data_IF_003686297992
#
_entry.id   IF_003686297992
#
_cell.length_a   1.000
_cell.length_b   1.000
_cell.length_c   1.000
_cell.angle_alpha   90.00
_cell.angle_beta   90.00
_cell.angle_gamma   90.00
#
_symmetry.space_group_name_H-M   'P 1'
#
loop_
_entity.id
_entity.type
_entity.pdbx_description
1 polymer ?
#
# COMPACT_ATOMS: atom_id res chain seq x y z
N UNK A 1 -16.57 70.47 -22.40
CA UNK A 1 -15.23 71.25 -22.22
C UNK A 1 -14.26 70.74 -21.78
N UNK A 2 -13.20 70.88 -22.29
CA UNK A 2 -11.68 70.61 -21.63
C UNK A 2 -11.11 71.79 -21.04
N UNK A 3 -10.29 71.89 -19.96
CA UNK A 3 -9.55 73.08 -19.54
C UNK A 3 -8.50 72.63 -19.04
N UNK A 4 -7.39 73.24 -19.90
CA UNK A 4 -5.99 72.91 -19.34
C UNK A 4 -5.08 74.33 -19.04
N UNK A 5 -4.10 73.45 -18.09
CA UNK A 5 -3.17 74.81 -17.27
C UNK A 5 -2.62 75.66 -18.03
N UNK A 6 -2.12 74.99 -19.84
CA UNK A 6 -0.90 75.09 -20.31
C UNK A 6 -1.71 75.90 -22.37
N UNK A 7 -3.18 75.21 -22.49
CA UNK A 7 -3.41 75.08 -23.74
C UNK A 7 -4.87 75.64 -23.57
N UNK A 8 -5.16 76.76 -22.27
CA UNK A 8 -6.42 77.18 -23.18
C UNK A 8 -7.96 76.69 -22.63
N UNK A 9 -9.25 76.52 -23.29
CA UNK A 9 -10.42 76.25 -23.32
C UNK A 9 -10.88 75.69 -24.51
N UNK A 10 -10.90 74.57 -24.30
CA UNK A 10 -10.99 73.64 -25.67
C UNK A 10 -12.50 72.94 -26.13
N UNK A 11 -13.32 73.14 -26.95
CA UNK A 11 -14.52 72.81 -27.08
C UNK A 11 -14.93 71.82 -28.37
N UNK A 12 -15.43 70.94 -27.98
CA UNK A 12 -15.74 69.59 -28.92
C UNK A 12 -16.73 69.38 -29.23
N UNK A 13 -17.39 69.39 -30.62
CA UNK A 13 -18.60 68.35 -30.84
C UNK A 13 -18.47 67.11 -31.91
N UNK A 14 -19.05 66.23 -31.32
CA UNK A 14 -19.42 65.65 -32.16
C UNK A 14 -20.50 64.69 -32.82
N UNK A 15 -20.62 64.46 -33.97
CA UNK A 15 -21.60 63.74 -34.80
C UNK A 15 -21.70 62.37 -35.35
N UNK A 16 -22.43 61.23 -35.74
CA UNK A 16 -22.26 60.58 -36.25
C UNK A 16 -23.49 59.89 -36.91
N UNK A 17 -23.24 59.92 -38.30
CA UNK A 17 -23.75 59.57 -39.31
C UNK A 17 -23.13 58.65 -40.40
N UNK A 18 -24.26 57.57 -41.03
CA UNK A 18 -23.78 56.72 -41.94
C UNK A 18 -22.30 55.89 -41.56
N UNK A 19 -22.36 55.60 -40.59
CA UNK A 19 -20.96 54.84 -40.12
C UNK A 19 -19.48 55.67 -40.21
N UNK A 20 -19.64 56.89 -40.19
CA UNK A 20 -18.57 58.08 -40.19
C UNK A 20 -18.94 58.96 -38.89
N UNK A 21 -17.82 59.13 -38.31
CA UNK A 21 -17.76 59.64 -36.71
C UNK A 21 -17.39 61.25 -37.89
N UNK A 22 -17.52 62.23 -37.48
CA UNK A 22 -17.16 63.53 -37.63
C UNK A 22 -16.99 63.70 -36.24
N UNK A 23 -15.98 65.13 -35.96
CA UNK A 23 -15.25 65.52 -34.90
C UNK A 23 -14.82 66.69 -34.98
N UNK A 24 -15.74 67.77 -34.79
CA UNK A 24 -14.50 69.05 -34.18
C UNK A 24 -14.59 69.49 -33.41
N UNK A 25 -13.58 70.23 -33.23
CA UNK A 25 -12.27 70.47 -32.48
C UNK A 25 -12.16 72.05 -32.15
N UNK A 26 -12.07 73.20 -31.43
CA UNK A 26 -11.79 74.58 -31.74
C UNK A 26 -10.45 74.58 -31.95
N UNK A 27 -9.46 73.95 -31.60
CA UNK A 27 -8.00 73.67 -31.17
C UNK A 27 -7.54 72.78 -32.41
N UNK A 28 -7.98 71.90 -32.40
CA UNK A 28 -7.59 70.74 -32.97
C UNK A 28 -8.06 70.36 -34.40
N UNK A 29 -8.98 71.29 -35.01
CA UNK A 29 -9.56 71.23 -36.38
C UNK A 29 -10.97 69.88 -36.51
N UNK A 30 -10.82 69.21 -37.50
CA UNK A 30 -11.63 68.68 -38.11
C UNK A 30 -11.20 67.32 -38.57
N UNK A 31 -11.69 66.15 -37.91
CA UNK A 31 -11.50 65.01 -38.00
C UNK A 31 -12.69 63.79 -37.85
N UNK A 32 -13.12 63.49 -39.68
CA UNK A 32 -13.68 62.55 -39.99
C UNK A 32 -13.08 60.92 -39.71
N UNK A 33 -13.84 59.88 -39.59
CA UNK A 33 -13.69 58.30 -39.09
C UNK A 33 -14.33 57.43 -39.43
N UNK A 34 -13.77 56.71 -40.13
CA UNK A 34 -15.23 55.01 -40.32
C UNK A 34 -14.27 54.29 -39.85
N UNK A 35 -14.69 52.88 -39.23
CA UNK A 35 -14.02 51.75 -38.99
C UNK A 35 -13.97 50.92 -39.95
N UNK A 36 -13.32 50.10 -40.84
CA UNK A 36 -13.53 49.57 -42.35
C UNK A 36 -13.25 48.25 -41.84
N UNK A 37 -12.60 47.57 -40.46
CA UNK A 37 -12.60 46.34 -40.04
C UNK A 37 -12.79 46.12 -38.35
N UNK A 38 -12.77 45.29 -37.75
CA UNK A 38 -12.79 44.73 -36.04
C UNK A 38 -11.76 45.46 -35.77
N UNK A 39 -11.89 46.33 -34.64
CA UNK A 39 -10.18 46.82 -34.44
C UNK A 39 -9.45 47.52 -35.59
N UNK A 40 -10.10 48.31 -36.77
CA UNK A 40 -9.26 48.98 -37.43
C UNK A 40 -10.23 49.85 -37.95
N UNK A 41 -9.60 51.46 -37.74
CA UNK A 41 -9.78 52.62 -38.14
C UNK A 41 -9.04 53.09 -38.95
N UNK A 42 -10.24 53.87 -40.40
CA UNK A 42 -9.24 55.06 -41.25
C UNK A 42 -10.29 56.01 -40.58
N UNK A 43 -8.67 57.69 -40.66
CA UNK A 43 -9.40 58.50 -40.36
C UNK A 43 -8.72 59.67 -41.39
N UNK A 44 -9.38 60.34 -41.60
CA UNK A 44 -8.81 61.96 -42.01
C UNK A 44 -8.71 62.93 -41.05
N UNK A 45 -7.89 63.65 -40.74
CA UNK A 45 -7.55 64.82 -39.82
C UNK A 45 -7.04 66.28 -40.26
N UNK A 46 -7.99 66.92 -40.86
CA UNK A 46 -7.28 68.27 -41.28
C UNK A 46 -6.80 68.23 -42.50
N UNK A 47 -7.55 67.33 -43.17
CA UNK A 47 -6.52 66.75 -44.84
C UNK A 47 -5.32 65.34 -44.69
N UNK A 48 -5.02 65.00 -43.59
CA UNK A 48 -4.02 63.66 -43.42
C UNK A 48 -4.32 62.69 -43.33
N UNK A 49 -4.20 61.78 -43.95
CA UNK A 49 -5.07 59.99 -43.50
C UNK A 49 -4.18 59.63 -42.46
N UNK A 50 -4.93 59.03 -41.60
CA UNK A 50 -4.62 58.60 -40.54
C UNK A 50 -5.43 56.85 -40.28
N UNK A 51 -4.55 55.74 -40.14
CA UNK A 51 -4.34 54.28 -40.09
C UNK A 51 -4.28 54.09 -38.85
N UNK A 52 -4.73 53.10 -38.23
CA UNK A 52 -5.03 52.83 -36.91
C UNK A 52 -5.56 51.45 -36.42
N UNK A 53 -4.80 50.52 -35.69
CA UNK A 53 -5.61 49.46 -35.59
C UNK A 53 -4.62 48.42 -34.25
N UNK A 54 -5.51 47.57 -33.45
CA UNK A 54 -5.16 47.44 -32.63
C UNK A 54 -5.34 45.50 -32.49
N UNK A 55 -4.88 44.67 -32.39
CA UNK A 55 -5.15 42.99 -32.24
C UNK A 55 -4.52 42.35 -31.31
N UNK A 56 -4.57 41.45 -30.86
CA UNK A 56 -4.88 40.50 -29.58
C UNK A 56 -5.35 40.22 -28.94
N UNK A 57 -5.09 39.21 -27.70
CA UNK A 57 -5.66 39.43 -26.50
C UNK A 57 -4.65 39.46 -25.27
N UNK A 58 -5.47 39.89 -23.91
CA UNK A 58 -3.88 39.38 -22.94
C UNK A 58 -3.13 40.98 -23.42
N UNK A 59 -2.06 40.30 -22.43
CA UNK A 59 -0.55 41.11 -22.35
C UNK A 59 0.05 41.52 -23.68
N UNK A 60 -0.02 40.90 -24.71
CA UNK A 60 0.79 40.95 -25.92
C UNK A 60 -0.02 41.65 -27.01
N UNK A 61 -0.12 43.05 -27.80
CA UNK A 61 -0.71 43.27 -28.71
C UNK A 61 -0.17 43.92 -29.45
N UNK A 62 -0.78 43.68 -31.02
CA UNK A 62 -0.13 44.09 -32.17
C UNK A 62 -0.94 45.19 -32.80
N UNK A 63 -0.20 46.54 -32.71
CA UNK A 63 -0.62 47.67 -33.55
C UNK A 63 -0.51 48.21 -34.92
N UNK A 64 -1.12 48.28 -35.49
CA UNK A 64 -1.23 48.95 -36.85
C UNK A 64 -0.92 50.49 -36.80
N UNK A 65 -0.51 51.23 -37.72
CA UNK A 65 -0.39 52.61 -38.35
C UNK A 65 0.02 52.55 -39.21
N UNK A 66 -0.04 53.84 -40.08
CA UNK A 66 0.51 54.29 -41.16
C UNK A 66 1.79 54.12 -41.54
N UNK A 67 2.75 54.12 -40.41
CA UNK A 67 3.83 53.89 -40.13
C UNK A 67 4.49 52.04 -40.19
N UNK A 68 3.72 51.36 -40.81
CA UNK A 68 3.62 50.23 -40.33
C UNK A 68 3.17 49.72 -38.73
N UNK A 69 3.46 48.26 -38.50
CA UNK A 69 2.91 47.10 -37.86
C UNK A 69 3.97 47.30 -36.33
N UNK A 70 3.83 47.28 -34.97
CA UNK A 70 4.38 47.06 -33.92
C UNK A 70 4.07 45.93 -32.91
N UNK A 71 4.67 45.25 -32.14
CA UNK A 71 4.40 44.27 -30.84
C UNK A 71 4.74 45.22 -29.75
N UNK A 72 3.84 45.36 -28.46
CA UNK A 72 3.65 45.16 -27.70
C UNK A 72 3.10 44.70 -25.91
N UNK A 73 3.66 44.40 -25.71
CA UNK A 73 3.55 43.60 -24.36
C UNK A 73 3.13 44.24 -22.92
N UNK A 74 2.30 44.20 -22.27
CA UNK A 74 1.97 45.52 -20.87
C UNK A 74 1.92 44.62 -19.80
N UNK A 75 2.49 44.75 -18.82
CA UNK A 75 2.81 44.57 -17.65
C UNK A 75 3.07 45.60 -16.21
N UNK A 76 2.57 45.09 -14.90
CA UNK A 76 2.63 45.51 -13.89
C UNK A 76 2.85 47.13 -13.70
N UNK A 77 4.17 47.25 -14.36
CA UNK A 77 4.91 48.56 -14.49
C UNK A 77 4.32 49.24 -15.41
N UNK A 78 3.91 48.71 -16.75
CA UNK A 78 3.68 49.50 -17.86
C UNK A 78 3.27 48.88 -18.97
N UNK A 79 4.05 49.25 -20.20
CA UNK A 79 3.95 48.74 -21.29
C UNK A 79 5.33 49.00 -22.05
N UNK A 80 5.72 47.92 -22.67
CA UNK A 80 6.91 47.63 -23.84
C UNK A 80 6.64 47.22 -24.80
N UNK A 81 6.94 48.62 -25.96
CA UNK A 81 7.12 48.18 -27.39
C UNK A 81 8.76 47.42 -27.62
N UNK A 82 8.08 46.40 -28.32
CA UNK A 82 9.12 45.58 -29.01
C UNK A 82 9.79 45.91 -29.98
N UNK A 83 8.81 46.56 -30.85
CA UNK A 83 9.62 47.58 -32.28
C UNK A 83 10.18 48.76 -31.83
N UNK A 84 9.69 49.84 -31.13
CA UNK A 84 9.50 51.03 -31.52
C UNK A 84 9.59 51.53 -29.58
N UNK A 85 10.60 51.53 -29.16
CA UNK A 85 11.07 51.85 -27.92
C UNK A 85 10.63 53.05 -27.77
N UNK A 86 10.72 53.99 -28.44
CA UNK A 86 9.93 55.45 -27.93
C UNK A 86 8.26 55.41 -27.54
N UNK A 87 7.51 54.46 -27.90
CA UNK A 87 6.32 54.16 -27.69
C UNK A 87 6.48 53.35 -26.16
N UNK A 88 7.51 52.88 -25.67
CA UNK A 88 7.37 52.18 -24.41
C UNK A 88 6.87 53.24 -22.78
N UNK A 89 5.79 52.75 -22.13
CA UNK A 89 5.69 53.43 -21.31
C UNK A 89 6.01 52.84 -19.48
N UNK A 90 6.50 53.77 -18.91
CA UNK A 90 6.72 52.82 -17.28
C UNK A 90 5.64 53.96 -16.22
N UNK A 91 4.86 53.59 -15.12
CA UNK A 91 4.47 54.21 -14.10
C UNK A 91 5.06 54.16 -12.65
N UNK A 92 5.54 54.80 -12.33
CA UNK A 92 6.16 54.84 -10.94
C UNK A 92 5.60 55.80 -9.98
N UNK A 93 4.47 55.46 -9.04
CA UNK A 93 4.75 56.86 -7.89
C UNK A 93 3.37 57.78 -8.57
N UNK A 94 2.50 57.13 -9.41
CA UNK A 94 1.48 57.71 -10.61
C UNK A 94 2.39 58.45 -11.34
N UNK A 95 3.15 59.01 -11.03
CA UNK A 95 4.22 59.52 -12.95
C UNK A 95 3.91 58.54 -13.67
N UNK A 96 3.96 59.09 -15.05
CA UNK A 96 4.24 58.33 -16.25
C UNK A 96 5.01 59.12 -17.28
N UNK A 97 6.21 57.82 -17.10
CA UNK A 97 7.39 58.08 -17.82
C UNK A 97 6.83 57.10 -19.10
N UNK A 98 7.78 58.15 -20.60
CA UNK A 98 7.18 57.16 -21.85
C UNK A 98 8.58 57.89 -22.43
N UNK A 99 9.07 56.96 -23.41
CA UNK A 99 9.61 56.79 -24.35
C UNK A 99 11.18 55.60 -24.19
N UNK A 100 12.15 56.94 -24.79
CA UNK A 100 13.51 55.32 -24.61
C UNK A 100 13.79 54.70 -23.01
N UNK A 101 13.84 55.95 -22.14
CA UNK A 101 14.17 55.68 -20.59
C UNK A 101 13.37 54.53 -20.13
N UNK A 102 11.60 54.92 -20.70
CA UNK A 102 10.95 53.95 -20.06
C UNK A 102 10.98 52.51 -20.36
N UNK A 103 11.59 52.44 -21.74
CA UNK A 103 11.68 50.92 -22.55
C UNK A 103 12.97 50.16 -21.94
N UNK A 104 14.09 51.09 -21.30
CA UNK A 104 15.66 50.57 -20.70
C UNK A 104 15.03 50.05 -19.19
N UNK A 105 14.08 50.86 -18.29
CA UNK A 105 13.69 50.57 -17.40
C UNK A 105 12.92 49.19 -17.24
N UNK A 106 11.85 49.22 -18.64
CA UNK A 106 10.76 48.10 -18.96
C UNK A 106 11.86 46.57 -18.96
N UNK A 107 13.13 46.78 -19.34
CA UNK A 107 14.26 45.71 -19.88
C UNK A 107 14.39 45.41 -18.87
N UNK A 108 15.17 46.13 -17.73
CA UNK A 108 15.52 45.66 -16.61
C UNK A 108 14.34 44.64 -15.64
N UNK A 109 13.19 45.41 -16.01
CA UNK A 109 12.59 44.69 -14.58
C UNK A 109 12.24 43.31 -15.52
N UNK A 110 11.72 42.95 -16.60
CA UNK A 110 11.44 41.94 -17.01
C UNK A 110 12.77 41.29 -17.41
N UNK A 111 14.10 41.35 -17.14
CA UNK A 111 15.27 40.68 -17.03
C UNK A 111 15.08 39.99 -15.45
N UNK A 112 14.76 41.19 -14.48
CA UNK A 112 14.98 40.89 -13.07
C UNK A 112 13.69 39.61 -12.73
N UNK A 113 12.79 40.20 -13.26
CA UNK A 113 11.50 39.05 -13.35
C UNK A 113 12.00 37.94 -14.14
N UNK A 114 12.60 37.54 -14.86
CA UNK A 114 13.00 36.90 -15.64
C UNK A 114 14.08 35.70 -14.97
N UNK A 115 14.92 36.49 -13.94
CA UNK A 115 16.25 35.75 -13.16
C UNK A 115 15.26 35.04 -12.25
N UNK A 116 14.25 35.74 -11.58
CA UNK A 116 13.80 35.15 -10.42
C UNK A 116 13.06 34.20 -10.68
N UNK A 117 12.20 33.93 -11.70
CA UNK A 117 11.73 33.09 -12.41
C UNK A 117 12.18 31.74 -12.91
N UNK A 118 13.29 32.08 -13.33
CA UNK A 118 14.59 31.04 -13.84
C UNK A 118 14.60 30.60 -12.58
N UNK A 119 15.33 30.88 -11.53
CA UNK A 119 15.68 30.59 -9.82
C UNK A 119 15.10 29.85 -9.46
N UNK A 120 13.61 30.18 -9.65
CA UNK A 120 12.50 29.27 -9.42
C UNK A 120 12.18 28.07 -9.71
N UNK A 121 12.14 28.35 -11.06
CA UNK A 121 11.98 26.65 -12.03
C UNK A 121 13.49 25.81 -11.58
N UNK A 122 14.72 26.46 -11.04
CA UNK A 122 15.82 25.20 -10.93
C UNK A 122 15.66 24.94 -10.14
N UNK A 123 14.93 25.49 -8.86
CA UNK A 123 14.72 25.06 -7.48
C UNK A 123 13.68 23.78 -7.43
N UNK A 124 12.92 23.46 -7.99
CA UNK A 124 11.68 22.84 -8.51
C UNK A 124 12.29 21.79 -8.95
N UNK A 125 13.21 21.76 -10.89
CA UNK A 125 13.52 21.08 -11.18
C UNK A 125 15.01 20.33 -10.28
N UNK A 126 15.51 21.15 -9.27
CA UNK A 126 16.33 20.60 -8.04
C UNK A 126 15.51 19.37 -7.09
N UNK A 127 14.54 19.68 -6.50
CA UNK A 127 13.37 18.84 -5.61
C UNK A 127 13.12 17.82 -6.67
N UNK A 128 12.95 17.83 -7.85
CA UNK A 128 12.06 17.17 -8.91
C UNK A 128 13.53 15.74 -8.79
N UNK A 129 14.63 16.28 -8.99
CA UNK A 129 15.33 15.36 -9.27
C UNK A 129 15.79 14.14 -7.96
N UNK A 130 15.95 15.21 -6.77
CA UNK A 130 15.63 14.84 -5.32
C UNK A 130 15.26 13.71 -5.10
N UNK A 131 13.85 13.99 -5.00
CA UNK A 131 12.74 13.08 -5.24
C UNK A 131 12.78 12.06 -5.83
N UNK A 132 13.13 12.12 -7.10
CA UNK A 132 13.21 10.58 -8.26
C UNK A 132 14.03 9.80 -7.65
N UNK A 133 15.27 10.48 -6.98
CA UNK A 133 16.60 9.69 -6.86
C UNK A 133 16.36 8.97 -5.51
N UNK A 134 15.86 9.81 -4.82
CA UNK A 134 15.29 9.14 -3.38
C UNK A 134 14.09 8.14 -3.61
N UNK A 135 13.13 8.22 -4.25
CA UNK A 135 12.64 7.31 -4.91
C UNK A 135 13.22 5.73 -5.47
N UNK A 136 14.29 6.10 -6.26
CA UNK A 136 14.66 4.93 -7.13
C UNK A 136 16.01 4.33 -6.29
N UNK A 137 16.14 4.91 -5.22
CA UNK A 137 17.10 4.16 -4.16
C UNK A 137 16.36 3.65 -3.52
N UNK A 138 15.25 3.93 -3.08
CA UNK A 138 13.64 3.19 -2.36
C UNK A 138 13.52 1.95 -3.04
N UNK A 139 13.09 1.95 -3.87
CA UNK A 139 12.60 1.30 -4.42
C UNK A 139 14.12 -0.21 -4.80
N UNK A 140 15.44 0.42 -5.24
CA UNK A 140 16.31 -0.64 -5.22
C UNK A 140 16.73 -1.21 -4.33
N UNK A 141 16.83 -0.34 -3.04
CA UNK A 141 17.05 -1.21 -1.23
C UNK A 141 16.00 -2.10 -1.15
N UNK A 142 14.00 -2.02 -1.32
CA UNK A 142 13.63 -3.20 -1.60
C UNK A 142 13.81 -4.27 -2.34
N UNK A 143 14.04 -3.61 -3.48
CA UNK A 143 14.28 -4.82 -3.95
C UNK A 143 15.78 -5.88 -3.60
N UNK A 144 16.70 -5.43 -3.61
CA UNK A 144 17.56 -6.12 -2.80
C UNK A 144 17.60 -6.52 -1.50
N UNK A 145 16.83 -6.11 -0.45
CA UNK A 145 16.08 -6.77 0.26
C UNK A 145 15.41 -7.88 -0.12
N UNK A 146 14.79 -8.06 -1.35
CA UNK A 146 13.83 -8.86 -1.62
C UNK A 146 14.96 -10.18 -2.18
N UNK A 147 15.68 -10.20 -2.38
CA UNK A 147 16.77 -10.88 -3.56
C UNK A 147 16.50 -12.19 -2.53
N UNK A 148 17.52 -12.36 -1.40
CA UNK A 148 16.89 -13.07 -0.50
C UNK A 148 15.81 -14.58 -0.63
N UNK A 149 14.52 -13.94 -0.84
CA UNK A 149 13.39 -14.67 -0.70
C UNK A 149 13.23 -15.28 -2.25
N UNK A 150 13.45 -14.24 -3.08
CA UNK A 150 14.07 -14.85 -4.73
C UNK A 150 14.60 -16.03 -4.75
N UNK A 151 15.87 -16.15 -4.60
CA UNK A 151 16.84 -17.19 -4.81
C UNK A 151 16.75 -18.23 -3.60
N UNK A 152 15.94 -18.09 -2.48
CA UNK A 152 15.09 -19.27 -1.57
C UNK A 152 14.25 -19.64 -2.26
N UNK A 153 13.16 -19.01 -2.80
CA UNK A 153 12.05 -19.83 -3.77
C UNK A 153 12.79 -20.38 -5.26
N UNK A 154 13.56 -19.96 -5.76
CA UNK A 154 14.03 -20.79 -6.84
C UNK A 154 14.95 -22.26 -6.17
N UNK A 155 15.72 -21.89 -4.92
CA UNK A 155 16.09 -23.76 -4.81
C UNK A 155 15.13 -24.24 -4.04
N UNK A 156 13.92 -24.18 -3.57
CA UNK A 156 13.02 -24.94 -3.24
C UNK A 156 12.42 -25.27 -4.67
N UNK A 157 12.33 -24.72 -5.61
CA UNK A 157 11.47 -25.01 -6.56
C UNK A 157 12.51 -26.21 -7.54
N UNK A 158 13.75 -25.53 -7.47
CA UNK A 158 14.74 -26.47 -7.84
C UNK A 158 14.95 -28.08 -7.22
N UNK A 159 14.76 -28.06 -5.94
CA UNK A 159 14.47 -28.99 -4.81
C UNK A 159 13.31 -29.67 -5.13
N UNK A 160 12.11 -29.62 -5.24
CA UNK A 160 10.88 -30.03 -5.04
C UNK A 160 11.16 -30.30 -7.13
N UNK A 161 10.95 -29.66 -8.10
CA UNK A 161 11.36 -30.56 -8.89
C UNK A 161 12.19 -31.88 -9.34
N UNK A 162 13.36 -31.89 -8.81
CA UNK A 162 14.21 -33.01 -8.47
C UNK A 162 13.58 -34.26 -7.94
N UNK A 163 12.68 -33.97 -6.63
CA UNK A 163 11.60 -34.95 -5.63
C UNK A 163 10.79 -35.34 -6.45
N UNK A 164 10.12 -34.41 -7.38
CA UNK A 164 8.96 -35.00 -8.25
C UNK A 164 9.20 -35.96 -8.77
N UNK A 165 10.16 -35.25 -9.82
CA UNK A 165 11.10 -36.57 -10.33
C UNK A 165 11.08 -38.32 -10.22
N UNK A 166 11.19 -38.30 -9.16
CA UNK A 166 11.37 -39.48 -8.42
C UNK A 166 10.23 -40.35 -7.51
N UNK A 167 9.21 -39.64 -7.40
CA UNK A 167 7.81 -39.86 -6.84
C UNK A 167 6.82 -40.50 -7.30
N UNK A 168 6.51 -41.03 -8.36
CA UNK A 168 6.19 -42.13 -9.62
C UNK A 168 7.21 -43.17 -9.34
N UNK A 169 8.51 -43.48 -9.33
CA UNK A 169 9.13 -44.40 -8.97
C UNK A 169 8.93 -45.08 -7.55
N UNK A 170 8.80 -44.14 -6.97
CA UNK A 170 9.01 -44.58 -5.42
C UNK A 170 7.35 -44.98 -4.96
N UNK A 171 7.06 -44.33 -5.13
CA UNK A 171 5.26 -44.89 -5.19
C UNK A 171 5.16 -46.21 -5.33
N UNK A 172 5.59 -46.85 -6.67
CA UNK A 172 5.29 -48.25 -6.94
C UNK A 172 6.49 -48.99 -5.76
N UNK A 173 7.27 -48.53 -5.38
CA UNK A 173 7.76 -49.84 -4.08
C UNK A 173 7.39 -49.80 -2.98
N UNK A 174 6.21 -49.22 -2.71
CA UNK A 174 5.55 -49.09 -1.99
C UNK A 174 4.57 -50.72 -1.66
N UNK A 175 4.79 -51.95 -0.57
CA UNK A 175 3.69 -53.09 -0.98
C UNK A 175 3.51 -53.01 0.79
N UNK A 176 1.72 -52.41 1.42
CA UNK A 176 1.05 -52.77 0.10
C UNK A 176 1.23 -51.11 -0.64
N UNK A 177 0.13 -50.99 -1.59
CA UNK A 177 0.49 -49.26 -2.63
C UNK A 177 -0.05 -48.72 -1.55
N UNK A 178 0.85 -46.98 -1.13
CA UNK A 178 0.44 -46.05 -0.47
C UNK A 178 -0.75 -45.42 -0.56
N UNK A 179 -1.51 -45.76 -1.78
CA UNK A 179 -2.96 -45.01 -2.03
C UNK A 179 -3.54 -45.61 -0.98
N UNK A 180 -3.65 -47.06 -0.84
CA UNK A 180 -4.48 -47.40 -0.42
C UNK A 180 -4.44 -47.58 1.46
N UNK A 181 -3.50 -46.68 1.87
CA UNK A 181 -2.79 -46.14 3.24
C UNK A 181 -4.02 -45.44 3.97
N UNK A 182 -4.60 -45.65 4.61
CA UNK A 182 -5.37 -45.21 6.02
C UNK A 182 -4.81 -44.03 6.37
N UNK A 183 -6.09 -42.96 6.92
CA UNK A 183 -5.05 -41.65 7.59
C UNK A 183 -4.43 -41.93 9.33
N UNK A 184 -4.78 -42.70 9.79
CA UNK A 184 -3.58 -43.28 11.05
C UNK A 184 -2.36 -43.77 10.09
N UNK A 185 -2.40 -44.69 9.53
CA UNK A 185 -0.74 -44.90 9.11
C UNK A 185 -0.42 -44.26 8.09
N UNK A 186 -0.72 -43.00 7.60
CA UNK A 186 -0.08 -42.02 6.86
C UNK A 186 1.04 -40.69 7.79
N UNK A 187 -0.26 -40.87 9.01
CA UNK A 187 0.11 -39.94 10.30
C UNK A 187 1.38 -40.82 10.47
N UNK A 188 1.06 -41.70 11.20
CA UNK A 188 2.31 -43.00 11.54
C UNK A 188 3.51 -42.87 10.73
N UNK A 189 3.07 -42.83 9.63
CA UNK A 189 4.22 -42.62 8.53
C UNK A 189 5.01 -41.52 8.60
N UNK A 190 4.06 -40.24 8.69
CA UNK A 190 4.51 -39.17 8.59
C UNK A 190 5.62 -38.78 10.06
N UNK A 191 5.21 -39.13 11.17
CA UNK A 191 5.93 -39.39 11.96
C UNK A 191 6.66 -39.74 12.39
N UNK A 192 7.07 -41.03 11.86
CA UNK A 192 8.22 -41.57 12.02
C UNK A 192 9.62 -41.45 10.93
N UNK A 193 9.11 -40.57 9.71
CA UNK A 193 9.84 -39.95 8.59
C UNK A 193 10.18 -38.66 9.38
N UNK A 194 9.44 -37.86 10.19
CA UNK A 194 10.06 -36.10 10.38
C UNK A 194 10.69 -36.21 11.75
N UNK A 195 9.87 -37.39 12.89
CA UNK A 195 10.72 -37.57 14.24
C UNK A 195 12.01 -38.31 14.06
N UNK A 196 11.39 -39.36 13.01
CA UNK A 196 12.88 -40.50 13.26
C UNK A 196 14.12 -39.99 12.52
N UNK A 197 13.72 -40.35 10.81
CA UNK A 197 14.43 -40.06 9.78
C UNK A 197 15.33 -38.56 9.93
N UNK A 198 14.06 -37.94 10.15
CA UNK A 198 14.32 -36.78 10.28
C UNK A 198 16.06 -35.65 11.52
N UNK A 199 15.56 -36.78 12.43
CA UNK A 199 16.61 -36.68 13.68
C UNK A 199 17.86 -37.85 13.27
N UNK A 200 17.42 -38.61 12.75
CA UNK A 200 19.16 -39.10 12.34
C UNK A 200 18.85 -40.71 12.86
N UNK A 201 17.32 -40.95 13.57
CA UNK A 201 17.27 -42.29 13.82
C UNK A 201 16.27 -42.62 13.13
N UNK A 202 16.39 -44.54 13.38
CA UNK A 202 15.66 -45.52 12.39
C UNK A 202 13.91 -45.07 13.23
N UNK A 203 13.34 -45.59 12.24
CA UNK A 203 11.84 -45.67 12.45
C UNK A 203 11.48 -46.09 13.73
N UNK A 204 12.49 -47.48 13.63
CA UNK A 204 11.92 -48.04 15.14
C UNK A 204 11.98 -47.29 16.63
N UNK A 205 13.50 -46.93 16.11
CA UNK A 205 13.59 -46.02 17.61
C UNK A 205 12.89 -44.66 18.07
N UNK A 206 12.08 -43.97 17.10
CA UNK A 206 11.79 -43.27 16.73
C UNK A 206 10.14 -43.56 17.20
N UNK A 207 9.36 -44.83 16.80
CA UNK A 207 8.36 -44.87 17.49
C UNK A 207 8.67 -45.30 19.20
N UNK A 208 9.63 -46.24 19.51
CA UNK A 208 9.76 -46.12 20.81
C UNK A 208 9.90 -44.71 21.70
N UNK A 209 10.48 -43.91 21.28
CA UNK A 209 10.63 -42.63 21.64
C UNK A 209 9.23 -42.07 21.81
N UNK A 210 8.52 -42.06 20.55
CA UNK A 210 6.53 -41.27 20.20
C UNK A 210 6.62 -42.10 21.44
N UNK A 211 5.87 -43.57 21.85
CA UNK A 211 5.08 -44.29 22.31
C UNK A 211 5.81 -44.07 24.50
N UNK A 212 6.64 -43.93 24.21
CA UNK A 212 7.18 -43.35 25.72
C UNK A 212 6.84 -42.20 25.83
N UNK A 213 6.84 -41.22 25.04
CA UNK A 213 6.32 -39.76 25.29
C UNK A 213 4.91 -39.55 25.34
N UNK A 214 4.28 -40.11 24.87
CA UNK A 214 2.69 -40.41 24.93
C UNK A 214 1.99 -41.18 25.77
N UNK A 215 2.98 -41.92 26.74
CA UNK A 215 2.87 -42.99 28.41
C UNK A 215 3.16 -41.60 28.91
N UNK A 216 4.14 -41.00 29.21
CA UNK A 216 4.67 -39.93 30.42
C UNK A 216 3.70 -38.80 30.15
N UNK A 217 3.26 -38.39 28.95
CA UNK A 217 1.75 -37.10 29.51
C UNK A 217 1.07 -37.47 28.20
N UNK A 218 -0.10 -38.46 28.34
CA UNK A 218 -1.46 -38.37 27.20
C UNK A 218 -2.60 -37.40 27.27
N UNK A 219 -2.23 -36.18 27.81
CA UNK A 219 -2.71 -35.19 27.61
C UNK A 219 -2.53 -33.90 26.74
N UNK A 220 -1.45 -34.19 26.52
CA UNK A 220 -0.43 -33.28 25.52
C UNK A 220 -0.75 -33.19 23.97
N UNK A 221 -1.44 -34.51 23.88
CA UNK A 221 -1.16 -34.73 21.82
C UNK A 221 -2.53 -34.56 21.62
N UNK A 222 -3.37 -34.67 20.49
CA UNK A 222 -4.99 -34.86 20.57
C UNK A 222 -4.80 -36.22 19.76
N UNK A 223 -3.83 -36.24 18.59
CA UNK A 223 -4.04 -37.67 18.02
C UNK A 223 -4.22 -38.85 18.63
N UNK A 224 -4.81 -39.74 17.87
CA UNK A 224 -4.92 -40.97 18.68
C UNK A 224 -4.10 -41.53 17.88
N UNK A 225 -2.53 -41.78 18.43
CA UNK A 225 -1.33 -42.86 17.77
C UNK A 225 -1.88 -44.13 18.50
N UNK A 226 -1.68 -44.95 17.96
CA UNK A 226 -1.49 -46.22 18.56
C UNK A 226 -0.62 -47.25 18.65
N UNK A 227 0.00 -47.46 19.95
CA UNK A 227 1.87 -47.80 19.64
C UNK A 227 1.68 -49.33 18.65
N UNK A 228 0.81 -50.26 18.62
CA UNK A 228 0.59 -51.24 17.49
C UNK A 228 0.51 -50.93 16.21
N UNK A 229 0.21 -49.79 15.58
CA UNK A 229 -0.08 -48.95 14.25
C UNK A 229 1.19 -48.33 14.15
N UNK A 230 1.88 -47.92 15.06
CA UNK A 230 3.31 -47.28 15.03
C UNK A 230 3.99 -47.94 14.74
N UNK A 231 4.33 -49.04 15.59
CA UNK A 231 5.51 -49.98 15.49
C UNK A 231 5.32 -50.76 14.18
N UNK A 232 4.38 -51.11 13.44
CA UNK A 232 3.72 -51.85 12.61
C UNK A 232 4.70 -51.08 11.30
N UNK A 233 4.22 -49.75 11.37
CA UNK A 233 4.57 -48.49 9.99
C UNK A 233 5.82 -48.30 9.89
N UNK A 234 6.26 -48.59 11.33
CA UNK A 234 8.29 -48.42 12.09
C UNK A 234 8.67 -49.38 10.56
N UNK A 235 8.22 -50.87 10.93
CA UNK A 235 9.10 -52.04 10.20
C UNK A 235 8.63 -51.85 8.71
N UNK A 236 7.72 -51.37 8.12
CA UNK A 236 7.30 -51.10 7.01
C UNK A 236 8.47 -50.74 6.16
N UNK A 237 8.94 -49.54 7.02
CA UNK A 237 9.53 -48.29 6.59
C UNK A 237 10.95 -48.42 6.38
N UNK A 238 11.63 -49.44 7.38
CA UNK A 238 12.56 -49.80 7.69
C UNK A 238 13.12 -50.56 6.70
N UNK A 239 12.16 -51.48 6.39
CA UNK A 239 12.07 -53.05 5.27
C UNK A 239 12.02 -52.43 4.05
N UNK A 240 11.42 -50.97 3.47
CA UNK A 240 11.64 -50.46 2.43
C UNK A 240 12.95 -49.78 1.94
N UNK A 241 13.39 -48.98 2.93
CA UNK A 241 14.16 -48.62 3.16
C UNK A 241 15.94 -49.19 3.28
N UNK A 242 15.90 -50.51 3.58
CA UNK A 242 16.94 -51.60 3.43
C UNK A 242 16.56 -52.24 1.91
N UNK A 243 15.49 -52.43 1.35
CA UNK A 243 15.40 -53.18 0.33
C UNK A 243 15.97 -52.00 -0.87
N UNK A 244 15.67 -50.86 -1.04
CA UNK A 244 16.10 -49.70 -1.91
C UNK A 244 17.37 -49.06 -1.19
N UNK A 245 18.32 -49.71 -0.31
CA UNK A 245 19.82 -48.47 -0.26
C UNK A 245 20.65 -48.06 -1.17
N UNK A 246 20.58 -48.71 -2.24
CA UNK A 246 21.09 -48.88 -3.55
C UNK A 246 20.54 -47.89 -4.38
N UNK A 247 19.43 -47.51 -4.51
CA UNK A 247 18.51 -46.64 -5.80
C UNK A 247 18.46 -45.24 -5.33
N UNK A 248 18.69 -45.00 -4.22
CA UNK A 248 18.75 -43.44 -3.77
C UNK A 248 17.59 -42.44 -4.17
N UNK A 249 16.32 -43.84 -4.03
CA UNK A 249 14.88 -43.51 -4.37
C UNK A 249 14.16 -43.24 -2.93
N UNK A 250 14.31 -44.17 -1.80
CA UNK A 250 13.71 -44.18 -0.75
C UNK A 250 14.62 -43.33 -0.03
N UNK A 251 14.82 -41.74 -0.10
CA UNK A 251 15.50 -40.48 1.05
C UNK A 251 14.00 -40.41 1.66
N UNK A 252 14.62 -39.67 2.84
CA UNK A 252 13.50 -39.08 3.94
C UNK A 252 12.69 -37.81 3.19
N UNK A 253 13.22 -37.21 2.45
CA UNK A 253 12.75 -35.72 1.50
C UNK A 253 11.43 -36.38 0.52
N UNK A 254 12.13 -37.65 0.08
CA UNK A 254 10.81 -38.15 -1.43
C UNK A 254 9.70 -38.95 -0.41
N UNK A 255 10.17 -39.91 0.81
CA UNK A 255 9.25 -40.12 1.37
C UNK A 255 8.37 -39.28 1.94
N UNK A 256 8.78 -38.06 2.60
CA UNK A 256 8.17 -37.11 3.27
C UNK A 256 7.43 -36.01 2.34
N UNK A 257 7.74 -36.06 1.00
CA UNK A 257 6.99 -35.31 -0.25
C UNK A 257 5.64 -36.10 -0.26
N UNK A 258 6.00 -37.38 -0.93
CA UNK A 258 4.82 -38.29 -1.02
C UNK A 258 3.89 -38.99 0.21
N UNK A 259 4.38 -38.79 1.47
CA UNK A 259 3.53 -38.74 2.17
C UNK A 259 2.73 -37.76 2.39
N UNK A 260 3.34 -36.42 2.43
CA UNK A 260 2.32 -35.03 2.32
C UNK A 260 1.46 -34.45 1.11
N UNK A 261 1.83 -35.40 -0.02
CA UNK A 261 1.09 -35.58 -1.39
C UNK A 261 -0.18 -36.61 -0.81
N UNK A 262 -0.24 -37.56 -0.44
CA UNK A 262 -1.39 -38.54 -0.03
C UNK A 262 -1.96 -38.01 1.18
N UNK A 263 -1.29 -37.63 1.75
CA UNK A 263 -2.08 -37.51 3.33
C UNK A 263 -3.42 -35.68 2.83
N UNK A 264 -2.16 -34.97 1.89
CA UNK A 264 -3.48 -33.74 1.53
C UNK A 264 -4.50 -34.40 0.44
N UNK A 265 -4.68 -35.10 -0.36
CA UNK A 265 -5.38 -35.80 -0.87
C UNK A 265 -6.75 -36.57 -0.46
N UNK A 266 -6.20 -37.09 0.97
CA UNK A 266 -7.34 -37.97 1.83
C UNK A 266 -7.43 -37.50 2.92
N UNK A 267 -7.27 -36.09 3.11
CA UNK A 267 -7.83 -35.42 4.05
C UNK A 267 -7.77 -33.73 4.01
N UNK A 268 -8.70 -33.17 4.18
CA UNK A 268 -9.13 -31.70 4.14
C UNK A 268 -8.15 -30.51 4.22
N UNK A 269 -8.05 -29.35 3.32
CA UNK A 269 -7.41 -28.43 3.84
C UNK A 269 -6.84 -28.48 5.41
N UNK A 270 -7.77 -27.76 6.01
CA UNK A 270 -7.75 -27.51 7.54
C UNK A 270 -7.19 -28.88 8.53
N UNK A 271 -7.56 -30.04 8.40
CA UNK A 271 -7.27 -30.72 8.70
C UNK A 271 -5.79 -31.78 8.49
N UNK A 272 -4.96 -31.14 7.14
CA UNK A 272 -4.02 -31.10 6.69
C UNK A 272 -3.07 -30.21 7.38
N UNK A 273 -3.48 -28.66 7.65
CA UNK A 273 -3.24 -28.27 8.41
C UNK A 273 -2.78 -28.28 10.08
N UNK A 274 -3.71 -28.82 10.82
CA UNK A 274 -3.99 -28.82 11.94
C UNK A 274 -2.67 -30.44 12.17
N UNK A 275 -3.19 -31.46 11.50
CA UNK A 275 -1.69 -32.46 11.31
C UNK A 275 -0.21 -31.67 10.78
N UNK A 276 0.03 -31.01 10.26
CA UNK A 276 1.27 -30.40 10.16
C UNK A 276 1.80 -29.03 11.29
N UNK A 277 1.22 -28.82 12.47
CA UNK A 277 1.08 -28.42 13.25
C UNK A 277 1.47 -29.24 14.55
N UNK A 278 0.32 -30.36 14.70
CA UNK A 278 0.56 -31.71 15.39
C UNK A 278 2.24 -32.68 15.27
N UNK A 279 2.84 -32.50 13.99
CA UNK A 279 3.98 -33.23 13.52
C UNK A 279 4.91 -32.14 14.15
N UNK A 280 4.85 -30.56 14.09
CA UNK A 280 5.43 -29.85 14.36
C UNK A 280 5.88 -29.63 15.93
N UNK A 281 4.73 -30.01 16.68
CA UNK A 281 4.90 -30.03 18.59
C UNK A 281 5.33 -31.33 18.51
N UNK A 282 5.18 -32.62 17.99
CA UNK A 282 6.00 -34.13 18.29
C UNK A 282 7.51 -33.59 18.09
N UNK A 283 7.90 -32.69 16.81
CA UNK A 283 9.39 -32.77 16.91
C UNK A 283 10.23 -31.63 17.83
N UNK A 284 9.41 -30.93 18.56
CA UNK A 284 9.62 -29.97 19.44
C UNK A 284 9.64 -30.70 20.90
N UNK A 285 8.99 -31.83 21.06
CA UNK A 285 8.72 -32.67 22.56
C UNK A 285 9.45 -33.36 22.28
N UNK A 286 10.07 -34.24 21.34
CA UNK A 286 11.02 -35.68 21.21
C UNK A 286 12.37 -34.73 21.27
N UNK A 287 12.89 -33.22 21.31
CA UNK A 287 13.82 -32.82 21.17
C UNK A 287 14.54 -31.34 20.86
N UNK A 288 15.15 -31.44 20.16
CA UNK A 288 15.97 -30.03 19.61
C UNK A 288 15.84 -30.11 17.91
N UNK A 289 15.42 -29.15 17.28
CA UNK A 289 14.83 -29.39 15.59
C UNK A 289 16.30 -29.36 14.97
N UNK A 290 16.58 -30.35 14.19
CA UNK A 290 17.69 -30.80 13.22
C UNK A 290 17.41 -29.75 12.04
N UNK A 291 18.39 -29.67 11.32
CA UNK A 291 18.56 -29.04 10.12
C UNK A 291 18.12 -30.12 8.95
N UNK A 292 17.51 -31.43 9.03
CA UNK A 292 16.98 -31.97 8.05
C UNK A 292 15.34 -32.23 8.38
N UNK A 293 15.17 -32.14 9.93
CA UNK A 293 14.15 -31.91 10.07
C UNK A 293 13.33 -30.34 9.68
N UNK A 294 13.95 -29.30 9.97
CA UNK A 294 13.52 -28.07 8.91
C UNK A 294 13.27 -28.11 7.52
N UNK A 295 14.15 -29.02 7.65
CA UNK A 295 13.96 -29.57 5.86
C UNK A 295 12.89 -30.14 5.06
N UNK A 296 12.26 -31.22 6.00
CA UNK A 296 11.66 -31.78 5.90
C UNK A 296 10.15 -31.30 6.13
N UNK A 297 10.14 -30.77 7.13
CA UNK A 297 9.06 -29.72 7.42
C UNK A 297 8.31 -28.99 5.94
N UNK A 298 9.37 -28.61 5.80
CA UNK A 298 9.40 -27.40 4.04
C UNK A 298 8.84 -28.38 3.66
N UNK A 299 9.91 -29.12 2.80
CA UNK A 299 8.87 -30.35 1.76
C UNK A 299 7.97 -30.94 1.90
N UNK A 300 7.01 -31.37 3.32
CA UNK A 300 5.65 -31.55 3.72
C UNK A 300 4.87 -30.61 3.51
N UNK A 301 5.43 -29.06 3.65
CA UNK A 301 4.55 -28.10 3.55
C UNK A 301 3.68 -27.32 2.00
N UNK A 302 5.09 -27.67 1.36
CA UNK A 302 5.32 -27.56 -0.56
C UNK A 302 4.29 -28.49 -0.98
N UNK A 303 4.30 -30.10 -0.91
CA UNK A 303 3.81 -31.06 -1.26
C UNK A 303 2.54 -31.24 -0.61
N UNK A 304 2.37 -30.81 0.26
CA UNK A 304 0.62 -30.56 0.85
C UNK A 304 -0.33 -29.54 0.45
N UNK A 305 0.57 -28.78 -0.26
CA UNK A 305 0.21 -27.32 -0.85
C UNK A 305 0.04 -26.17 0.29
N UNK A 306 0.70 -26.46 1.59
CA UNK A 306 0.43 -25.48 2.74
C UNK A 306 1.09 -24.16 2.41
N UNK A 307 0.29 -23.23 2.12
CA UNK A 307 1.43 -21.75 2.00
C UNK A 307 0.68 -21.00 3.52
N UNK A 308 1.52 -20.39 3.91
CA UNK A 308 1.79 -19.29 4.83
C UNK A 308 1.52 -18.22 4.09
N UNK A 309 0.39 -17.18 4.02
CA UNK A 309 -0.25 -16.08 3.94
C UNK A 309 0.46 -15.04 4.87
N UNK A 310 1.55 -14.83 4.66
CA UNK A 310 2.27 -13.32 5.34
C UNK A 310 0.76 -12.06 4.76
N UNK A 311 -0.16 -11.61 5.47
CA UNK A 311 -1.12 -10.33 4.92
C UNK A 311 0.06 -9.41 5.34
N UNK A 312 1.07 -8.72 4.32
CA UNK A 312 1.29 -7.47 4.68
C UNK A 312 1.28 -5.73 5.47
N UNK A 313 0.05 -6.39 6.01
CA UNK A 313 -1.00 -5.26 6.50
C UNK A 313 -0.10 -4.77 8.04
N UNK A 314 0.57 -5.84 8.54
CA UNK A 314 0.95 -5.69 10.07
C UNK A 314 2.51 -5.11 10.52
N UNK A 315 3.23 -5.58 9.13
CA UNK A 315 4.87 -5.34 9.40
C UNK A 315 5.24 -4.17 9.50
N UNK A 316 4.34 -2.74 9.15
CA UNK A 316 4.54 -1.62 8.93
C UNK A 316 4.93 -0.72 10.40
N UNK A 317 4.44 -1.20 11.55
CA UNK A 317 3.85 -0.88 12.97
C UNK A 317 4.69 -1.19 14.13
N UNK A 318 6.15 -1.97 13.93
CA UNK A 318 6.59 -2.42 14.89
C UNK A 318 8.33 -1.79 14.76
N UNK A 319 8.07 -0.87 14.50
CA UNK A 319 9.69 0.50 14.67
C UNK A 319 9.75 0.82 15.80
N UNK A 320 9.85 0.68 16.80
CA UNK A 320 10.44 1.60 18.17
C UNK A 320 11.34 2.63 17.76
N UNK A 321 11.02 3.61 18.12
CA UNK A 321 11.87 4.59 18.76
C UNK A 321 10.50 5.66 19.43
N UNK A 322 11.18 5.36 21.24
CA UNK A 322 10.34 6.58 21.78
C UNK A 322 9.85 7.74 22.05
N UNK A 323 9.06 8.81 22.82
CA UNK A 323 8.43 8.33 23.92
C UNK A 323 6.89 8.61 24.03
N UNK A 324 6.35 8.33 25.17
CA UNK A 324 4.81 8.43 25.43
C UNK A 324 4.72 10.07 25.55
N UNK A 325 3.42 10.24 24.70
CA UNK A 325 2.31 11.86 24.70
C UNK A 325 1.38 11.06 24.15
N UNK A 326 0.17 11.94 24.58
CA UNK A 326 -1.26 11.70 25.00
C UNK A 326 -1.74 12.26 23.99
N UNK A 327 -2.28 11.74 23.22
CA UNK A 327 -3.64 12.14 22.37
C UNK A 327 -3.93 11.88 20.46
N UNK A 328 -4.41 10.56 20.94
CA UNK A 328 -5.36 9.80 19.57
C UNK A 328 -6.95 10.14 19.98
N UNK A 329 -7.14 11.31 19.46
CA UNK A 329 -8.87 11.05 19.03
C UNK A 329 -8.41 10.39 17.28
N UNK A 330 -9.36 9.36 17.06
CA UNK A 330 -9.56 8.20 16.30
C UNK A 330 -10.13 8.85 15.13
N UNK A 331 -9.92 8.53 13.66
CA UNK A 331 -10.54 7.98 12.87
C UNK A 331 -11.71 8.92 12.25
N UNK A 332 -12.02 9.06 10.78
CA UNK A 332 -13.01 9.05 10.35
C UNK A 332 -12.95 8.17 8.63
N UNK A 333 -13.64 7.30 8.76
CA UNK A 333 -14.21 6.29 7.50
C UNK A 333 -14.58 5.44 7.77
N UNK A 334 -15.77 4.91 8.70
CA UNK A 334 -16.99 4.65 7.71
C UNK A 334 -16.91 3.27 7.17
N UNK A 335 -17.41 1.88 7.96
CA UNK A 335 -18.33 0.94 7.77
C UNK A 335 -19.70 2.00 8.72
N UNK A 336 -21.13 2.17 8.08
CA UNK A 336 -22.42 2.38 9.25
C UNK A 336 -22.34 0.69 9.46
N UNK A 337 -22.78 0.61 10.82
CA UNK A 337 -23.36 -0.03 11.38
C UNK A 337 -24.42 0.77 12.38
N UNK A 338 -25.52 1.20 12.02
CA UNK A 338 -26.82 2.00 12.91
C UNK A 338 -26.63 1.56 14.71
N UNK A 339 -26.73 2.44 15.13
CA UNK A 339 -26.59 2.45 16.50
C UNK A 339 -27.76 1.94 17.30
N UNK A 340 -28.47 0.82 17.73
CA UNK A 340 -29.57 0.61 18.81
C UNK A 340 -28.78 0.97 20.47
N UNK A 341 -28.45 1.93 20.77
CA UNK A 341 -28.51 2.84 22.34
C UNK A 341 -29.71 2.24 22.80
N UNK A 342 -29.87 0.65 23.72
CA UNK A 342 -30.67 1.10 24.91
C UNK A 342 -29.52 0.08 26.67
N UNK A 343 -29.93 0.53 27.51
CA UNK A 343 -28.81 0.40 28.60
C UNK A 343 -29.61 -1.04 28.58
N UNK A 344 -29.77 -2.09 27.69
CA UNK A 344 -29.50 -4.03 28.37
C UNK A 344 -28.53 -4.42 28.67
N UNK A 345 -28.37 -4.88 30.08
CA UNK A 345 -27.40 -5.44 30.78
C UNK A 345 -27.38 -6.51 29.72
N UNK A 346 -26.04 -7.18 29.42
CA UNK A 346 -25.72 -8.38 29.11
C UNK A 346 -25.38 -9.54 29.55
N UNK A 347 -26.93 -10.58 29.36
CA UNK A 347 -26.58 -12.02 30.35
C UNK A 347 -25.55 -12.73 30.09
N UNK A 348 -24.71 -13.40 30.52
CA UNK A 348 -23.88 -14.18 30.42
C UNK A 348 -23.55 -15.51 30.07
N UNK A 349 -24.74 -15.48 30.65
CA UNK A 349 -25.73 -17.11 30.14
C UNK A 349 -26.34 -17.63 28.97
N UNK A 350 -26.71 -16.21 28.78
CA UNK A 350 -27.98 -16.20 27.36
C UNK A 350 -27.36 -15.70 26.05
N UNK A 351 -26.31 -14.44 25.93
CA UNK A 351 -25.75 -13.42 25.33
C UNK A 351 -25.20 -14.75 24.54
N UNK A 352 -25.08 -14.38 22.66
CA UNK A 352 -24.93 -15.05 21.79
C UNK A 352 -23.41 -14.21 21.55
N UNK A 353 -22.60 -15.24 21.42
CA UNK A 353 -21.28 -15.15 21.02
C UNK A 353 -20.89 -13.85 20.32
N UNK A 354 -21.46 -12.56 19.09
CA UNK A 354 -21.34 -11.72 19.13
C UNK A 354 -21.77 -10.53 19.87
N UNK A 355 -22.11 -10.98 20.91
CA UNK A 355 -22.84 -10.25 22.28
C UNK A 355 -21.82 -9.41 22.99
N UNK A 356 -21.30 -10.93 23.48
CA UNK A 356 -20.13 -11.04 24.38
C UNK A 356 -18.77 -10.76 24.22
N UNK A 357 -18.77 -10.32 22.72
CA UNK A 357 -17.41 -9.74 22.21
C UNK A 357 -17.74 -7.82 22.48
N UNK A 358 -19.31 -7.45 22.50
CA UNK A 358 -18.88 -6.18 22.83
C UNK A 358 -18.49 -5.89 24.22
N UNK A 359 -17.89 -7.03 24.94
CA UNK A 359 -17.82 -6.41 26.55
C UNK A 359 -16.22 -6.24 26.65
N UNK A 360 -16.22 -5.04 27.42
CA UNK A 360 -14.80 -4.87 27.61
C UNK A 360 -13.58 -5.90 28.06
N UNK A 361 -12.80 -6.31 27.16
CA UNK A 361 -11.30 -6.95 27.25
C UNK A 361 -11.82 -9.02 26.97
N UNK A 362 -13.22 -8.37 26.08
CA UNK A 362 -13.56 -10.32 26.05
C UNK A 362 -13.51 -10.11 24.54
N UNK A 363 -12.55 -10.81 24.08
CA UNK A 363 -12.37 -10.91 22.39
C UNK A 363 -13.42 -12.44 21.53
N UNK A 364 -12.86 -12.85 20.71
CA UNK A 364 -13.50 -14.19 19.91
C UNK A 364 -13.29 -15.06 21.10
N UNK A 365 -11.72 -15.43 21.35
CA UNK A 365 -11.74 -16.61 21.94
C UNK A 365 -12.41 -16.93 23.50
N UNK A 366 -12.08 -15.36 24.29
CA UNK A 366 -12.69 -15.32 25.26
C UNK A 366 -13.79 -15.54 25.74
N UNK A 367 -14.85 -15.19 24.10
CA UNK A 367 -16.28 -15.37 24.09
C UNK A 367 -16.99 -16.82 24.27
N UNK A 368 -15.72 -17.34 23.45
CA UNK A 368 -15.71 -19.21 23.48
C UNK A 368 -15.58 -19.65 24.51
N UNK A 369 -14.41 -19.19 25.56
CA UNK A 369 -14.90 -19.71 26.70
C UNK A 369 -15.80 -19.74 27.52
N UNK A 370 -16.18 -18.36 27.69
CA UNK A 370 -17.46 -17.78 28.08
C UNK A 370 -18.73 -18.84 28.37
N UNK A 371 -18.61 -19.14 27.18
CA UNK A 371 -19.79 -19.81 26.43
C UNK A 371 -19.77 -21.26 26.92
N UNK A 372 -18.50 -21.94 26.88
CA UNK A 372 -17.87 -23.22 27.41
C UNK A 372 -18.16 -23.32 28.92
N UNK A 373 -17.99 -22.23 29.91
CA UNK A 373 -18.08 -22.24 31.04
C UNK A 373 -20.00 -21.92 31.31
N UNK A 374 -20.40 -21.93 30.80
CA UNK A 374 -22.23 -21.67 31.56
C UNK A 374 -22.30 -23.25 31.95
N UNK A 375 -23.27 -23.19 32.66
CA UNK A 375 -24.05 -21.86 33.17
C UNK A 375 -22.90 -20.88 34.21
N UNK A 376 -22.80 -19.69 34.19
CA UNK A 376 -21.89 -18.72 35.19
C UNK A 376 -23.13 -18.73 36.38
N UNK A 377 -22.59 -18.66 37.79
CA UNK A 377 -23.16 -18.50 38.58
C UNK A 377 -22.93 -16.99 39.67
N UNK A 378 -21.34 -16.56 39.64
CA UNK A 378 -20.83 -15.80 39.89
C UNK A 378 -19.98 -15.35 39.34
N UNK A 379 -19.79 -13.63 38.88
CA UNK A 379 -18.75 -13.47 38.41
C UNK A 379 -17.36 -13.27 38.25
N UNK A 380 -17.37 -13.94 39.83
CA UNK A 380 -16.08 -14.22 39.72
C UNK A 380 -15.25 -15.91 38.87
N UNK A 381 -16.20 -16.56 38.80
CA UNK A 381 -15.82 -17.77 37.84
C UNK A 381 -15.31 -17.46 36.28
N UNK A 382 -15.33 -16.15 35.89
CA UNK A 382 -14.68 -15.17 34.77
C UNK A 382 -13.05 -15.67 34.47
N UNK A 383 -12.53 -15.29 36.02
CA UNK A 383 -10.99 -15.33 36.88
C UNK A 383 -10.48 -16.80 36.04
N UNK A 384 -10.95 -17.84 36.25
CA UNK A 384 -10.68 -19.22 35.35
C UNK A 384 -10.22 -19.31 33.92
N UNK A 385 -11.27 -18.29 33.40
CA UNK A 385 -10.35 -17.60 31.70
C UNK A 385 -9.49 -17.12 31.95
N UNK A 386 -8.47 -18.03 30.77
CA UNK A 386 -6.95 -17.25 31.08
C UNK A 386 -7.19 -16.07 30.78
N UNK A 387 -6.35 -15.27 31.16
CA UNK A 387 -6.27 -13.51 31.16
C UNK A 387 -7.08 -12.82 31.48
N UNK A 388 -8.30 -13.51 32.02
CA UNK A 388 -8.99 -12.31 33.06
C UNK A 388 -8.74 -12.05 34.27
N UNK A 389 -7.77 -11.11 34.74
CA UNK A 389 -7.27 -10.81 36.34
C UNK A 389 -8.52 -9.76 36.78
N UNK A 390 -8.63 -9.56 38.16
CA UNK A 390 -9.06 -9.02 38.99
C UNK A 390 -9.69 -7.57 38.21
N UNK A 391 -8.02 -6.79 37.72
CA UNK A 391 -8.75 -5.77 37.04
C UNK A 391 -9.57 -5.56 36.21
N UNK A 392 -9.74 -6.73 34.94
CA UNK A 392 -10.57 -6.82 33.70
C UNK A 392 -12.14 -6.99 34.30
N UNK A 393 -12.02 -8.08 35.39
CA UNK A 393 -13.39 -8.05 35.62
C UNK A 393 -14.16 -6.82 36.38
N UNK A 394 -13.15 -6.14 36.71
CA UNK A 394 -13.74 -5.05 37.67
C UNK A 394 -14.62 -3.77 36.43
N UNK A 395 -13.96 -3.85 35.05
CA UNK A 395 -14.30 -3.12 33.80
C UNK A 395 -15.31 -4.24 33.09
N UNK A 396 -15.61 -5.45 33.28
CA UNK A 396 -16.29 -6.11 33.09
C UNK A 396 -17.63 -6.08 33.73
N UNK A 397 -17.88 -5.88 34.70
CA UNK A 397 -18.79 -5.56 35.69
C UNK A 397 -19.58 -4.61 35.29
N UNK A 398 -18.38 -3.29 35.15
CA UNK A 398 -18.86 -1.83 34.91
C UNK A 398 -19.63 -1.64 33.44
N UNK A 399 -19.11 -1.99 32.69
CA UNK A 399 -19.96 -2.18 31.59
C UNK A 399 -21.63 -3.11 31.65
N UNK A 400 -22.16 -3.03 32.52
CA UNK A 400 -23.39 -3.70 32.95
C UNK A 400 -23.67 -5.49 31.94
N UNK A 401 -23.32 -5.63 32.69
CA UNK A 401 -23.70 -7.44 32.66
C UNK A 401 -24.48 -8.27 34.22
N UNK A 402 -25.25 -9.39 33.56
CA UNK A 402 -26.07 -9.89 34.56
C UNK A 402 -25.59 -11.14 34.04
N UNK A 403 -26.10 -12.28 35.39
CA UNK A 403 -26.02 -13.60 35.46
C UNK A 403 -27.42 -14.17 35.59
#
# INVERSE_FOLDING_TARGET
>A
MRVSRTGGVALRTQAKAAGLTITANSQHGLRVSSRVAKNTQVALQNGRPVLRGRYGSGATRLNLSKSGVSVSTRNPLGTFNWSKPNRSSVKIAGVQLRGKKAANIQLIYMLLLGIAQGLQVFWQMLTLLLRVTVRLCTELLRWIANLPDLFGNLRQDFRNARISSKLSRSKQLFTPSIDNWSAPELLNASLLTLCGWGSGLTAHEAAIRITQQQQHNPAAHQLTITTAGLSQIAQRLEQLRSEHAATNTITPQVITALLAQQQAQLLGAEDTVELFLHIDDWILTLGERTELQEQLLQIFADFAQLRFQTDPVHAENFAVTEPLDITAQPSTQSVSVTPSATGDLINLNTASHAQLQTLPHIGHDRALAIMTLRPISDLSQLTKIHGIGPARLADIKRAGVDI
#
